data_IF_348897286232
#
_entry.id   IF_348897286232
#
_cell.length_a   1.000
_cell.length_b   1.000
_cell.length_c   1.000
_cell.angle_alpha   90.00
_cell.angle_beta   90.00
_cell.angle_gamma   90.00
#
_symmetry.space_group_name_H-M   'P 1'
#
loop_
_entity.id
_entity.type
_entity.pdbx_description
1 polymer ?
2 polymer ?
3 non-polymer ?
4 non-polymer ?
5 water ?
#
loop_
_entity_poly.entity_id
_entity_poly.type
_entity_poly.pdbx_seq_one_letter_code
_entity_poly.pdbx_strand_id
2 'polyribonucleotide' 'UU' ?
#
# COMPACT_ATOMS: atom_id res chain seq x y z
N UNK A 1 -20.04 2.04 19.40
CA UNK A 1 -19.30 3.20 18.95
C UNK A 1 -20.25 4.33 18.54
N UNK A 2 -19.68 5.47 18.16
CA UNK A 2 -20.50 6.58 17.69
C UNK A 2 -21.20 6.21 16.39
N UNK A 3 -22.35 6.84 16.15
CA UNK A 3 -23.13 6.56 14.96
C UNK A 3 -22.34 6.92 13.70
N UNK A 4 -22.28 5.99 12.76
CA UNK A 4 -21.61 6.18 11.49
C UNK A 4 -20.22 5.59 11.42
N UNK A 5 -19.59 5.30 12.56
CA UNK A 5 -18.23 4.79 12.54
C UNK A 5 -18.16 3.38 11.97
N UNK A 6 -19.14 2.53 12.30
CA UNK A 6 -19.16 1.18 11.76
C UNK A 6 -19.28 1.21 10.24
N UNK A 7 -20.03 2.18 9.70
CA UNK A 7 -20.11 2.33 8.25
C UNK A 7 -18.81 2.86 7.68
N UNK A 8 -18.14 3.76 8.40
CA UNK A 8 -16.86 4.28 7.94
C UNK A 8 -15.76 3.23 8.01
N UNK A 9 -15.98 2.14 8.74
CA UNK A 9 -15.00 1.06 8.86
C UNK A 9 -15.32 -0.12 7.95
N UNK A 10 -16.20 0.06 6.97
CA UNK A 10 -16.49 -1.00 6.02
C UNK A 10 -15.32 -1.16 5.04
N UNK A 11 -15.36 -2.24 4.27
CA UNK A 11 -14.34 -2.54 3.28
C UNK A 11 -14.99 -2.84 1.95
N UNK A 12 -14.39 -2.35 0.87
CA UNK A 12 -14.86 -2.58 -0.50
C UNK A 12 -13.94 -3.62 -1.11
N UNK A 13 -14.38 -4.88 -1.13
CA UNK A 13 -13.58 -5.96 -1.70
C UNK A 13 -13.81 -6.03 -3.20
N UNK A 14 -12.71 -6.04 -3.96
CA UNK A 14 -12.82 -6.15 -5.41
C UNK A 14 -11.85 -7.21 -5.93
N UNK A 15 -12.18 -7.73 -7.10
CA UNK A 15 -11.26 -8.62 -7.80
C UNK A 15 -11.47 -8.52 -9.30
N UNK A 16 -10.36 -8.51 -10.03
CA UNK A 16 -10.34 -8.45 -11.48
C UNK A 16 -9.54 -9.63 -12.03
N UNK A 17 -10.07 -10.26 -13.09
CA UNK A 17 -9.44 -11.42 -13.70
C UNK A 17 -9.43 -11.24 -15.21
N UNK A 18 -8.25 -11.33 -15.82
CA UNK A 18 -8.12 -11.22 -17.27
C UNK A 18 -8.27 -12.60 -17.93
N UNK A 28 -10.79 -9.20 -22.48
CA UNK A 28 -11.96 -9.51 -21.64
C UNK A 28 -11.55 -9.60 -20.18
N UNK A 29 -12.13 -8.73 -19.36
CA UNK A 29 -11.82 -8.63 -17.94
C UNK A 29 -13.11 -8.85 -17.15
N UNK A 30 -13.08 -9.78 -16.21
CA UNK A 30 -14.17 -9.98 -15.27
C UNK A 30 -13.86 -9.17 -14.01
N UNK A 31 -14.86 -8.45 -13.50
CA UNK A 31 -14.70 -7.64 -12.32
C UNK A 31 -15.85 -7.89 -11.36
N UNK A 32 -15.51 -8.16 -10.10
CA UNK A 32 -16.50 -8.38 -9.05
C UNK A 32 -16.18 -7.51 -7.85
N UNK A 33 -17.22 -7.18 -7.08
CA UNK A 33 -17.11 -6.29 -5.94
C UNK A 33 -18.17 -6.65 -4.91
N UNK A 34 -17.81 -6.54 -3.64
CA UNK A 34 -18.78 -6.67 -2.55
C UNK A 34 -18.31 -5.82 -1.37
N UNK A 35 -19.15 -5.77 -0.34
CA UNK A 35 -18.92 -4.93 0.83
C UNK A 35 -18.89 -5.82 2.06
N UNK A 36 -17.93 -5.58 2.95
CA UNK A 36 -17.93 -6.21 4.25
C UNK A 36 -17.90 -5.15 5.34
N UNK A 37 -18.37 -5.53 6.53
CA UNK A 37 -18.18 -4.69 7.69
C UNK A 37 -16.75 -4.83 8.20
N UNK A 38 -16.43 -4.14 9.30
CA UNK A 38 -15.08 -4.19 9.84
C UNK A 38 -14.72 -5.60 10.32
N UNK A 39 -15.71 -6.45 10.60
CA UNK A 39 -15.47 -7.80 11.05
C UNK A 39 -15.57 -8.83 9.94
N UNK A 40 -15.53 -8.39 8.68
CA UNK A 40 -15.45 -9.24 7.49
C UNK A 40 -16.75 -9.97 7.18
N UNK A 41 -17.86 -9.55 7.77
CA UNK A 41 -19.16 -10.10 7.40
C UNK A 41 -19.64 -9.44 6.12
N UNK A 42 -20.01 -10.26 5.13
CA UNK A 42 -20.48 -9.74 3.85
C UNK A 42 -21.82 -9.06 4.04
N UNK A 43 -21.91 -7.78 3.68
CA UNK A 43 -23.12 -6.99 3.81
C UNK A 43 -23.92 -6.89 2.53
N UNK A 44 -23.23 -6.77 1.39
CA UNK A 44 -23.92 -6.59 0.11
C UNK A 44 -22.99 -7.05 -1.01
N UNK A 45 -23.59 -7.63 -2.05
CA UNK A 45 -22.85 -8.08 -3.23
C UNK A 45 -23.10 -7.10 -4.37
N UNK A 46 -22.02 -6.59 -4.97
CA UNK A 46 -22.13 -5.62 -6.02
C UNK A 46 -22.20 -6.26 -7.40
N UNK A 47 -21.98 -5.47 -8.44
CA UNK A 47 -22.04 -6.00 -9.80
C UNK A 47 -20.93 -7.02 -10.07
N UNK A 48 -21.23 -7.95 -10.96
CA UNK A 48 -20.26 -8.93 -11.47
C UNK A 48 -20.28 -8.78 -12.98
N UNK A 49 -19.33 -8.05 -13.54
CA UNK A 49 -19.42 -7.56 -14.90
C UNK A 49 -18.25 -8.04 -15.76
N UNK A 50 -18.44 -7.96 -17.06
CA UNK A 50 -17.45 -8.31 -18.07
C UNK A 50 -17.22 -7.09 -18.94
N UNK A 51 -15.96 -6.66 -19.06
CA UNK A 51 -15.59 -5.45 -19.79
C UNK A 51 -14.50 -5.82 -20.79
N UNK A 52 -14.33 -4.97 -21.80
CA UNK A 52 -13.34 -5.20 -22.84
C UNK A 52 -12.17 -4.22 -22.72
N UNK A 82 -20.07 -7.69 -20.42
CA UNK A 82 -20.57 -7.61 -21.77
C UNK A 82 -20.92 -6.17 -22.12
N UNK A 83 -20.38 -5.23 -21.33
CA UNK A 83 -20.69 -3.82 -21.43
C UNK A 83 -19.40 -3.02 -21.53
N UNK A 84 -19.55 -1.71 -21.64
CA UNK A 84 -18.40 -0.83 -21.83
C UNK A 84 -17.81 -0.42 -20.48
N UNK A 85 -16.57 0.09 -20.54
CA UNK A 85 -15.84 0.44 -19.32
C UNK A 85 -16.56 1.54 -18.54
N UNK A 86 -17.12 2.53 -19.23
CA UNK A 86 -17.74 3.65 -18.54
C UNK A 86 -19.04 3.22 -17.85
N UNK A 87 -19.85 2.40 -18.51
CA UNK A 87 -21.08 1.91 -17.88
C UNK A 87 -20.78 1.03 -16.67
N UNK A 88 -19.78 0.16 -16.78
CA UNK A 88 -19.40 -0.68 -15.65
C UNK A 88 -18.88 0.17 -14.49
N UNK A 89 -18.08 1.19 -14.80
CA UNK A 89 -17.63 2.10 -13.75
C UNK A 89 -18.81 2.79 -13.08
N UNK A 90 -19.81 3.19 -13.87
CA UNK A 90 -21.01 3.80 -13.29
C UNK A 90 -21.73 2.83 -12.36
N UNK A 91 -21.84 1.56 -12.77
CA UNK A 91 -22.50 0.57 -11.92
C UNK A 91 -21.78 0.41 -10.59
N UNK A 92 -20.45 0.21 -10.65
CA UNK A 92 -19.69 0.02 -9.42
C UNK A 92 -19.73 1.26 -8.54
N UNK A 93 -19.68 2.45 -9.16
CA UNK A 93 -19.72 3.69 -8.40
C UNK A 93 -21.06 3.87 -7.70
N UNK A 94 -22.17 3.59 -8.40
CA UNK A 94 -23.49 3.67 -7.77
C UNK A 94 -23.59 2.71 -6.60
N UNK A 95 -23.08 1.48 -6.79
CA UNK A 95 -23.11 0.51 -5.69
C UNK A 95 -22.37 1.03 -4.47
N UNK A 96 -21.11 1.44 -4.64
CA UNK A 96 -20.34 1.86 -3.47
C UNK A 96 -20.89 3.16 -2.89
N UNK A 97 -21.52 3.99 -3.72
CA UNK A 97 -22.20 5.17 -3.20
C UNK A 97 -23.34 4.77 -2.27
N UNK A 98 -24.06 3.71 -2.63
CA UNK A 98 -25.10 3.20 -1.74
C UNK A 98 -24.53 2.52 -0.51
N UNK A 99 -23.28 2.05 -0.57
CA UNK A 99 -22.75 1.22 0.52
C UNK A 99 -21.75 1.92 1.45
N UNK A 100 -20.94 2.86 0.95
CA UNK A 100 -19.91 3.45 1.79
C UNK A 100 -19.94 4.96 1.70
N UNK A 101 -19.54 5.67 2.77
CA UNK A 101 -19.45 7.12 2.69
C UNK A 101 -18.29 7.54 1.80
N UNK A 102 -18.35 8.73 1.21
CA UNK A 102 -17.33 9.13 0.23
C UNK A 102 -15.95 9.28 0.87
N UNK A 103 -14.97 8.57 0.31
CA UNK A 103 -13.58 8.73 0.66
C UNK A 103 -13.13 8.04 1.94
N UNK A 104 -14.00 7.29 2.61
CA UNK A 104 -13.67 6.75 3.92
C UNK A 104 -13.28 5.28 3.91
N UNK A 105 -13.72 4.51 2.92
CA UNK A 105 -13.51 3.07 3.01
C UNK A 105 -12.47 2.60 2.00
N UNK A 106 -11.67 1.59 2.36
CA UNK A 106 -10.58 1.15 1.49
C UNK A 106 -10.94 -0.03 0.61
N UNK A 107 -10.19 -0.12 -0.49
CA UNK A 107 -10.17 -1.31 -1.33
C UNK A 107 -9.57 -2.48 -0.56
N UNK A 108 -10.06 -3.68 -0.86
CA UNK A 108 -9.60 -4.88 -0.18
C UNK A 108 -9.54 -6.04 -1.17
N UNK A 109 -8.56 -6.90 -0.93
CA UNK A 109 -8.33 -8.06 -1.78
C UNK A 109 -6.90 -8.55 -1.63
N UNK A 110 -6.64 -9.67 -2.30
CA UNK A 110 -5.29 -10.25 -2.31
C UNK A 110 -4.46 -9.56 -3.38
N UNK A 111 -3.32 -9.00 -2.96
CA UNK A 111 -2.48 -8.18 -3.84
C UNK A 111 -3.30 -7.12 -4.54
N UNK A 112 -4.18 -6.46 -3.77
CA UNK A 112 -5.11 -5.48 -4.32
C UNK A 112 -4.41 -4.24 -4.86
N UNK A 113 -3.10 -4.11 -4.66
CA UNK A 113 -2.40 -2.94 -5.17
C UNK A 113 -2.35 -2.94 -6.71
N UNK A 114 -2.24 -4.12 -7.32
CA UNK A 114 -2.27 -4.18 -8.78
C UNK A 114 -3.65 -3.80 -9.32
N UNK A 115 -4.71 -4.33 -8.69
CA UNK A 115 -6.07 -3.95 -9.08
C UNK A 115 -6.29 -2.47 -8.90
N UNK A 116 -5.73 -1.88 -7.82
CA UNK A 116 -5.86 -0.45 -7.62
C UNK A 116 -5.08 0.32 -8.68
N UNK A 117 -3.92 -0.18 -9.09
CA UNK A 117 -3.18 0.45 -10.18
C UNK A 117 -4.00 0.48 -11.45
N UNK A 118 -4.71 -0.61 -11.74
CA UNK A 118 -5.56 -0.64 -12.93
C UNK A 118 -6.75 0.32 -12.78
N UNK A 119 -7.40 0.30 -11.61
CA UNK A 119 -8.64 1.06 -11.44
C UNK A 119 -8.39 2.56 -11.33
N UNK A 120 -7.26 2.97 -10.74
CA UNK A 120 -6.92 4.39 -10.67
C UNK A 120 -6.82 5.00 -12.06
N UNK A 121 -6.41 4.21 -13.05
CA UNK A 121 -6.27 4.70 -14.41
C UNK A 121 -7.54 4.54 -15.22
N UNK A 122 -8.26 3.43 -15.08
CA UNK A 122 -9.40 3.15 -15.95
C UNK A 122 -10.76 3.34 -15.29
N UNK A 123 -10.83 3.38 -13.97
CA UNK A 123 -12.07 3.71 -13.25
C UNK A 123 -11.78 4.76 -12.18
N UNK A 124 -11.34 5.95 -12.59
CA UNK A 124 -10.91 6.94 -11.58
C UNK A 124 -12.04 7.49 -10.75
N UNK A 125 -13.25 7.62 -11.31
CA UNK A 125 -14.38 8.13 -10.54
C UNK A 125 -14.79 7.13 -9.47
N UNK A 126 -14.72 5.83 -9.78
CA UNK A 126 -14.98 4.82 -8.77
C UNK A 126 -13.94 4.89 -7.65
N UNK A 127 -12.67 5.08 -8.01
CA UNK A 127 -11.62 5.10 -6.98
C UNK A 127 -11.67 6.37 -6.15
N UNK A 128 -12.16 7.48 -6.72
CA UNK A 128 -12.26 8.73 -5.96
C UNK A 128 -13.23 8.60 -4.80
N UNK A 129 -14.21 7.69 -4.89
CA UNK A 129 -15.12 7.45 -3.78
C UNK A 129 -14.45 6.72 -2.62
N UNK A 130 -13.33 6.06 -2.87
CA UNK A 130 -12.68 5.21 -1.88
C UNK A 130 -11.52 5.94 -1.22
N UNK A 131 -11.10 5.41 -0.07
CA UNK A 131 -9.88 5.89 0.58
C UNK A 131 -8.67 5.54 -0.28
N UNK A 132 -7.55 6.23 -0.01
CA UNK A 132 -6.33 5.91 -0.72
C UNK A 132 -5.59 4.72 -0.13
N UNK A 133 -5.83 4.40 1.14
CA UNK A 133 -5.26 3.22 1.75
C UNK A 133 -5.97 1.97 1.25
N UNK A 134 -5.26 0.84 1.33
CA UNK A 134 -5.80 -0.44 0.93
C UNK A 134 -5.64 -1.43 2.07
N UNK A 135 -6.46 -2.48 2.02
CA UNK A 135 -6.29 -3.60 2.93
C UNK A 135 -5.79 -4.77 2.09
N UNK A 136 -4.47 -4.92 2.03
CA UNK A 136 -3.82 -5.92 1.20
C UNK A 136 -3.66 -7.20 2.01
N UNK A 137 -4.47 -8.22 1.68
CA UNK A 137 -4.37 -9.49 2.38
C UNK A 137 -3.01 -10.13 2.18
N UNK A 138 -2.35 -9.83 1.05
CA UNK A 138 -1.02 -10.39 0.80
C UNK A 138 0.01 -9.86 1.80
N UNK A 139 -0.19 -8.64 2.30
CA UNK A 139 0.70 -8.12 3.35
C UNK A 139 0.60 -8.96 4.60
N UNK A 140 -0.63 -9.25 5.06
CA UNK A 140 -0.81 -10.10 6.22
C UNK A 140 -0.31 -11.51 5.94
N UNK A 141 -0.43 -11.97 4.69
CA UNK A 141 0.10 -13.28 4.33
C UNK A 141 1.61 -13.33 4.47
N UNK A 142 2.31 -12.30 4.00
CA UNK A 142 3.75 -12.24 4.15
C UNK A 142 4.16 -12.17 5.62
N UNK A 143 3.44 -11.36 6.40
CA UNK A 143 3.73 -11.26 7.83
C UNK A 143 3.49 -12.59 8.54
N UNK A 144 2.47 -13.33 8.12
CA UNK A 144 2.21 -14.64 8.72
C UNK A 144 3.29 -15.64 8.31
N UNK A 145 3.73 -15.59 7.06
CA UNK A 145 4.80 -16.47 6.60
C UNK A 145 6.09 -16.22 7.37
N UNK A 146 6.38 -14.96 7.67
CA UNK A 146 7.63 -14.63 8.36
C UNK A 146 7.53 -14.90 9.87
N UNK A 147 6.46 -14.45 10.50
CA UNK A 147 6.37 -14.47 11.95
C UNK A 147 5.64 -15.68 12.51
N UNK A 148 4.78 -16.33 11.73
CA UNK A 148 3.99 -17.46 12.21
C UNK A 148 3.98 -18.57 11.17
N UNK A 149 5.15 -19.19 10.90
CA UNK A 149 5.19 -20.21 9.84
C UNK A 149 4.36 -21.45 10.13
N UNK A 150 4.35 -21.89 11.39
CA UNK A 150 3.54 -23.05 11.76
C UNK A 150 2.07 -22.81 11.44
N UNK A 151 1.53 -21.66 11.87
CA UNK A 151 0.17 -21.30 11.50
C UNK A 151 0.04 -21.06 10.01
N UNK A 152 1.11 -20.56 9.37
CA UNK A 152 1.05 -20.24 7.95
C UNK A 152 0.80 -21.50 7.12
N UNK A 153 1.35 -22.64 7.55
CA UNK A 153 1.16 -23.86 6.77
C UNK A 153 -0.30 -24.33 6.74
N UNK A 154 -1.14 -23.82 7.63
CA UNK A 154 -2.55 -24.19 7.67
C UNK A 154 -3.46 -23.18 6.96
N UNK A 155 -2.90 -22.08 6.44
CA UNK A 155 -3.72 -21.01 5.92
C UNK A 155 -4.38 -21.41 4.60
N UNK A 156 -5.56 -20.85 4.30
CA UNK A 156 -6.16 -21.09 2.99
C UNK A 156 -5.37 -20.42 1.88
N UNK A 157 -5.25 -21.12 0.76
CA UNK A 157 -4.52 -20.60 -0.40
C UNK A 157 -5.29 -20.84 -1.68
N UNK A 161 -11.35 -21.47 -8.22
CA UNK A 161 -11.59 -21.21 -9.64
C UNK A 161 -10.95 -19.90 -10.09
N UNK A 162 -11.23 -19.49 -11.32
CA UNK A 162 -10.69 -18.26 -11.87
C UNK A 162 -11.72 -17.13 -11.88
N UNK A 163 -12.88 -17.33 -11.28
CA UNK A 163 -13.90 -16.29 -11.25
C UNK A 163 -13.60 -15.30 -10.12
N UNK A 164 -13.92 -14.03 -10.36
CA UNK A 164 -13.50 -12.98 -9.43
C UNK A 164 -14.21 -13.08 -8.08
N UNK A 165 -15.49 -13.48 -8.09
CA UNK A 165 -16.22 -13.60 -6.84
C UNK A 165 -15.61 -14.67 -5.93
N UNK A 166 -15.19 -15.79 -6.52
CA UNK A 166 -14.53 -16.83 -5.74
C UNK A 166 -13.20 -16.36 -5.19
N UNK A 167 -12.48 -15.54 -5.94
CA UNK A 167 -11.23 -14.97 -5.43
C UNK A 167 -11.50 -14.05 -4.25
N UNK A 168 -12.56 -13.24 -4.33
CA UNK A 168 -12.93 -12.40 -3.19
C UNK A 168 -13.27 -13.25 -1.99
N UNK A 169 -14.04 -14.31 -2.18
CA UNK A 169 -14.41 -15.19 -1.08
C UNK A 169 -13.16 -15.79 -0.42
N UNK A 170 -12.23 -16.27 -1.25
CA UNK A 170 -10.99 -16.85 -0.72
C UNK A 170 -10.18 -15.80 0.04
N UNK A 171 -10.12 -14.57 -0.47
CA UNK A 171 -9.36 -13.53 0.22
C UNK A 171 -9.97 -13.23 1.58
N UNK A 172 -11.30 -13.15 1.65
CA UNK A 172 -11.98 -12.90 2.92
C UNK A 172 -11.71 -14.03 3.90
N UNK A 173 -11.80 -15.28 3.42
CA UNK A 173 -11.55 -16.42 4.30
C UNK A 173 -10.11 -16.45 4.79
N UNK A 174 -9.16 -16.05 3.93
CA UNK A 174 -7.76 -16.01 4.32
C UNK A 174 -7.51 -14.96 5.39
N UNK A 175 -8.06 -13.77 5.21
CA UNK A 175 -7.91 -12.72 6.22
C UNK A 175 -8.57 -13.13 7.53
N UNK A 176 -9.70 -13.84 7.46
CA UNK A 176 -10.34 -14.32 8.68
C UNK A 176 -9.48 -15.36 9.39
N UNK A 177 -8.86 -16.26 8.61
CA UNK A 177 -7.93 -17.22 9.19
C UNK A 177 -6.80 -16.49 9.92
N UNK A 178 -6.25 -15.45 9.29
CA UNK A 178 -5.16 -14.70 9.92
C UNK A 178 -5.63 -14.05 11.21
N UNK A 179 -6.81 -13.42 11.19
CA UNK A 179 -7.32 -12.80 12.41
C UNK A 179 -7.52 -13.84 13.51
N UNK A 180 -8.02 -15.02 13.14
CA UNK A 180 -8.28 -16.05 14.15
C UNK A 180 -7.00 -16.63 14.72
N UNK A 181 -5.92 -16.69 13.92
CA UNK A 181 -4.78 -17.51 14.31
C UNK A 181 -3.50 -16.76 14.63
N UNK A 182 -3.33 -15.52 14.18
CA UNK A 182 -2.04 -14.86 14.42
C UNK A 182 -2.23 -13.51 15.10
N UNK A 183 -3.46 -13.07 15.28
CA UNK A 183 -3.74 -11.81 15.95
C UNK A 183 -4.11 -12.07 17.41
N UNK A 184 -3.88 -11.04 18.24
CA UNK A 184 -4.10 -11.18 19.68
C UNK A 184 -5.56 -11.46 19.98
N UNK A 185 -5.80 -12.46 20.84
CA UNK A 185 -7.14 -12.85 21.21
C UNK A 185 -7.82 -11.77 22.06
N UNK B 6 16.60 -16.48 5.23
CA UNK B 6 17.41 -15.45 5.86
C UNK B 6 17.41 -14.16 5.04
N UNK B 7 18.33 -14.08 4.07
CA UNK B 7 18.40 -12.92 3.20
C UNK B 7 17.15 -12.82 2.31
N UNK B 8 16.56 -13.96 1.95
CA UNK B 8 15.33 -13.94 1.17
C UNK B 8 14.15 -13.38 1.95
N UNK B 9 14.25 -13.31 3.27
CA UNK B 9 13.21 -12.74 4.10
C UNK B 9 13.54 -11.32 4.56
N UNK B 10 14.57 -10.70 3.98
CA UNK B 10 14.86 -9.30 4.24
C UNK B 10 13.80 -8.42 3.57
N UNK B 11 13.63 -7.22 4.12
CA UNK B 11 12.67 -6.25 3.60
C UNK B 11 13.40 -4.98 3.17
N UNK B 12 12.99 -4.44 2.02
CA UNK B 12 13.53 -3.20 1.48
C UNK B 12 12.50 -2.11 1.76
N UNK B 13 12.75 -1.33 2.81
CA UNK B 13 11.86 -0.23 3.20
C UNK B 13 12.22 1.00 2.39
N UNK B 14 11.22 1.63 1.79
CA UNK B 14 11.45 2.78 0.92
C UNK B 14 10.38 3.83 1.18
N UNK B 15 10.80 5.09 1.28
CA UNK B 15 9.85 6.20 1.28
C UNK B 15 10.27 7.25 0.25
N UNK B 16 9.26 7.82 -0.39
CA UNK B 16 9.42 8.83 -1.43
C UNK B 16 8.71 10.11 -1.04
N UNK B 17 9.30 11.23 -1.44
CA UNK B 17 8.63 12.52 -1.47
C UNK B 17 8.61 12.98 -2.92
N UNK B 18 7.41 13.30 -3.41
CA UNK B 18 7.20 13.71 -4.79
C UNK B 18 6.61 15.11 -4.84
N UNK B 19 6.52 15.66 -6.04
CA UNK B 19 5.86 16.94 -6.27
C UNK B 19 4.34 16.81 -6.31
N UNK B 20 3.81 15.61 -6.16
CA UNK B 20 2.38 15.40 -6.17
C UNK B 20 2.05 13.95 -6.46
N UNK B 21 0.74 13.70 -6.58
CA UNK B 21 0.23 12.35 -6.82
C UNK B 21 0.08 12.01 -8.30
N UNK B 22 0.07 13.01 -9.19
CA UNK B 22 -0.14 12.77 -10.61
C UNK B 22 1.04 11.99 -11.17
N UNK B 23 0.84 10.70 -11.44
CA UNK B 23 1.90 9.86 -11.99
C UNK B 23 2.29 10.30 -13.39
N UNK B 24 1.40 10.98 -14.11
CA UNK B 24 1.70 11.43 -15.46
C UNK B 24 2.55 12.69 -15.48
N UNK B 25 2.62 13.44 -14.39
CA UNK B 25 3.27 14.74 -14.41
C UNK B 25 4.29 14.93 -13.29
N UNK B 26 4.02 14.42 -12.10
CA UNK B 26 4.88 14.71 -10.96
C UNK B 26 6.11 13.80 -10.95
N UNK B 27 7.15 14.28 -10.27
CA UNK B 27 8.44 13.60 -10.21
C UNK B 27 8.83 13.36 -8.75
N UNK B 28 9.86 12.53 -8.57
CA UNK B 28 10.39 12.20 -7.25
C UNK B 28 11.44 13.24 -6.87
N UNK B 29 11.27 13.84 -5.70
CA UNK B 29 12.22 14.83 -5.21
C UNK B 29 13.03 14.35 -4.02
N UNK B 30 12.57 13.34 -3.28
CA UNK B 30 13.36 12.80 -2.20
C UNK B 30 13.11 11.30 -2.08
N UNK B 31 14.14 10.55 -1.70
CA UNK B 31 14.01 9.11 -1.56
C UNK B 31 14.93 8.61 -0.46
N UNK B 32 14.40 7.70 0.36
CA UNK B 32 15.20 7.05 1.40
C UNK B 32 14.89 5.57 1.44
N UNK B 33 15.92 4.77 1.77
CA UNK B 33 15.82 3.32 1.76
C UNK B 33 16.56 2.73 2.95
N UNK B 34 15.95 1.73 3.57
CA UNK B 34 16.55 0.94 4.64
C UNK B 34 16.36 -0.53 4.32
N UNK B 35 17.20 -1.38 4.93
CA UNK B 35 17.12 -2.82 4.79
C UNK B 35 16.99 -3.42 6.18
N UNK B 36 15.90 -4.15 6.40
CA UNK B 36 15.68 -4.85 7.67
C UNK B 36 15.65 -6.35 7.43
N UNK B 37 15.81 -7.11 8.51
CA UNK B 37 15.55 -8.54 8.45
C UNK B 37 14.05 -8.78 8.62
N UNK B 38 13.66 -10.07 8.64
CA UNK B 38 12.24 -10.38 8.76
C UNK B 38 11.67 -9.99 10.11
N UNK B 39 12.52 -9.74 11.11
CA UNK B 39 12.08 -9.32 12.43
C UNK B 39 12.17 -7.82 12.63
N UNK B 40 12.28 -7.05 11.53
CA UNK B 40 12.28 -5.59 11.51
C UNK B 40 13.52 -4.96 12.11
N UNK B 41 14.58 -5.73 12.35
CA UNK B 41 15.85 -5.17 12.79
C UNK B 41 16.54 -4.52 11.60
N UNK B 42 16.87 -3.24 11.72
CA UNK B 42 17.51 -2.52 10.63
C UNK B 42 18.91 -3.08 10.41
N UNK B 43 19.12 -3.68 9.24
CA UNK B 43 20.43 -4.23 8.90
C UNK B 43 21.31 -3.20 8.19
N UNK B 44 20.73 -2.37 7.34
CA UNK B 44 21.54 -1.42 6.58
C UNK B 44 20.76 -0.15 6.31
N UNK B 45 21.45 0.99 6.40
CA UNK B 45 20.88 2.28 6.05
C UNK B 45 21.38 2.68 4.67
N UNK B 46 20.46 2.82 3.72
CA UNK B 46 20.81 3.11 2.36
C UNK B 46 20.89 4.59 2.07
N UNK B 47 20.97 4.95 0.79
CA UNK B 47 21.06 6.36 0.42
C UNK B 47 19.83 7.14 0.86
N UNK B 48 20.05 8.40 1.20
CA UNK B 48 18.99 9.35 1.54
C UNK B 48 19.24 10.58 0.67
N UNK B 49 18.53 10.66 -0.46
CA UNK B 49 18.88 11.59 -1.51
C UNK B 49 17.74 12.54 -1.84
N UNK B 50 18.12 13.77 -2.21
CA UNK B 50 17.21 14.78 -2.73
C UNK B 50 17.50 14.94 -4.21
N UNK B 51 16.48 14.76 -5.04
CA UNK B 51 16.65 14.65 -6.48
C UNK B 51 16.31 15.99 -7.13
N UNK B 52 17.22 16.47 -7.98
CA UNK B 52 17.01 17.74 -8.66
C UNK B 52 15.83 17.66 -9.63
N UNK B 53 14.99 18.68 -9.59
CA UNK B 53 13.84 18.80 -10.48
C UNK B 53 13.72 20.25 -10.93
N UNK B 54 13.15 20.48 -12.12
CA UNK B 54 13.12 21.86 -12.66
C UNK B 54 12.32 22.81 -11.78
N UNK B 55 12.64 24.10 -11.93
CA UNK B 55 11.98 25.12 -11.12
C UNK B 55 10.52 25.29 -11.48
N UNK B 56 10.16 25.07 -12.74
CA UNK B 56 8.78 25.25 -13.16
C UNK B 56 7.85 24.26 -12.48
N UNK B 57 8.28 23.00 -12.35
CA UNK B 57 7.45 21.99 -11.69
C UNK B 57 7.29 22.32 -10.20
N UNK B 58 8.35 22.80 -9.56
CA UNK B 58 8.26 23.15 -8.15
C UNK B 58 7.35 24.36 -7.95
N UNK B 59 7.42 25.34 -8.83
CA UNK B 59 6.54 26.51 -8.75
C UNK B 59 5.11 26.17 -9.14
N UNK B 60 4.90 25.05 -9.83
CA UNK B 60 3.58 24.62 -10.27
C UNK B 60 2.97 23.55 -9.37
N UNK B 61 3.55 23.31 -8.19
CA UNK B 61 3.04 22.27 -7.31
C UNK B 61 1.70 22.68 -6.70
N UNK B 62 1.01 21.69 -6.13
CA UNK B 62 -0.26 21.95 -5.47
C UNK B 62 -0.04 22.75 -4.18
N UNK B 63 -1.14 23.25 -3.62
CA UNK B 63 -1.05 24.05 -2.41
C UNK B 63 -0.51 23.24 -1.24
N UNK B 64 -1.00 22.00 -1.08
CA UNK B 64 -0.46 21.12 -0.04
C UNK B 64 1.03 20.91 -0.24
N UNK B 65 1.44 20.53 -1.45
CA UNK B 65 2.84 20.23 -1.71
C UNK B 65 3.71 21.47 -1.54
N UNK B 66 3.29 22.60 -2.11
CA UNK B 66 4.07 23.82 -1.97
C UNK B 66 4.23 24.20 -0.49
N UNK B 67 3.12 24.24 0.25
CA UNK B 67 3.17 24.60 1.67
C UNK B 67 4.10 23.67 2.44
N UNK B 68 3.90 22.35 2.32
CA UNK B 68 4.63 21.42 3.17
C UNK B 68 6.10 21.32 2.75
N UNK B 69 6.37 21.16 1.46
CA UNK B 69 7.75 21.10 0.99
C UNK B 69 8.47 22.45 1.10
N UNK B 70 7.75 23.53 1.40
CA UNK B 70 8.43 24.78 1.72
C UNK B 70 8.74 24.90 3.19
N UNK B 71 7.79 24.54 4.05
CA UNK B 71 8.02 24.64 5.48
C UNK B 71 9.10 23.67 5.95
N UNK B 72 9.24 22.53 5.28
CA UNK B 72 10.25 21.54 5.64
C UNK B 72 11.61 21.84 5.01
N UNK B 73 11.71 22.89 4.20
CA UNK B 73 12.96 23.17 3.50
C UNK B 73 13.29 22.23 2.38
N UNK B 74 12.34 21.40 1.96
CA UNK B 74 12.62 20.42 0.91
C UNK B 74 12.70 21.09 -0.46
N UNK B 75 11.86 22.09 -0.72
CA UNK B 75 11.89 22.78 -2.01
C UNK B 75 13.22 23.47 -2.24
N UNK B 76 13.75 24.15 -1.21
CA UNK B 76 15.05 24.80 -1.34
C UNK B 76 16.16 23.78 -1.56
N UNK B 77 16.05 22.62 -0.91
CA UNK B 77 17.05 21.58 -1.11
C UNK B 77 16.99 21.02 -2.52
N UNK B 78 15.79 20.85 -3.07
CA UNK B 78 15.64 20.39 -4.44
C UNK B 78 16.23 21.41 -5.41
N UNK B 79 15.99 22.70 -5.15
CA UNK B 79 16.65 23.75 -5.94
C UNK B 79 18.16 23.67 -5.80
N UNK B 80 18.65 23.25 -4.63
CA UNK B 80 20.08 23.18 -4.36
C UNK B 80 20.73 21.91 -4.89
N UNK B 81 19.96 20.84 -5.06
CA UNK B 81 20.55 19.54 -5.37
C UNK B 81 21.15 19.51 -6.77
N UNK B 82 22.21 18.71 -6.91
CA UNK B 82 22.81 18.38 -8.20
C UNK B 82 22.64 16.91 -8.54
N UNK B 83 21.83 16.18 -7.79
CA UNK B 83 21.63 14.75 -7.99
C UNK B 83 20.50 14.54 -8.98
N UNK B 84 20.82 13.94 -10.12
CA UNK B 84 19.81 13.62 -11.12
C UNK B 84 19.07 12.34 -10.72
N UNK B 85 17.97 12.08 -11.42
CA UNK B 85 17.21 10.85 -11.16
C UNK B 85 18.03 9.62 -11.49
N UNK B 86 18.85 9.70 -12.54
CA UNK B 86 19.65 8.55 -12.96
C UNK B 86 20.74 8.23 -11.93
N UNK B 87 21.40 9.26 -11.39
CA UNK B 87 22.40 9.03 -10.36
C UNK B 87 21.76 8.44 -9.11
N UNK B 88 20.57 8.92 -8.74
CA UNK B 88 19.87 8.38 -7.59
C UNK B 88 19.52 6.91 -7.80
N UNK B 89 19.02 6.57 -8.98
CA UNK B 89 18.71 5.18 -9.27
C UNK B 89 19.97 4.32 -9.25
N UNK B 90 21.09 4.87 -9.74
CA UNK B 90 22.36 4.15 -9.69
C UNK B 90 22.72 3.82 -8.24
N UNK B 91 22.66 4.82 -7.36
CA UNK B 91 23.03 4.61 -5.96
C UNK B 91 22.11 3.60 -5.29
N UNK B 92 20.80 3.75 -5.48
CA UNK B 92 19.86 2.85 -4.82
C UNK B 92 19.96 1.43 -5.36
N UNK B 93 20.15 1.28 -6.67
CA UNK B 93 20.30 -0.04 -7.25
C UNK B 93 21.57 -0.72 -6.76
N UNK B 94 22.68 0.02 -6.70
CA UNK B 94 23.92 -0.54 -6.15
C UNK B 94 23.71 -0.99 -4.72
N UNK B 95 23.05 -0.16 -3.90
CA UNK B 95 22.84 -0.50 -2.50
C UNK B 95 22.02 -1.78 -2.36
N UNK B 96 20.87 -1.85 -3.04
CA UNK B 96 20.01 -3.02 -2.88
C UNK B 96 20.66 -4.26 -3.50
N UNK B 97 21.48 -4.08 -4.54
CA UNK B 97 22.17 -5.23 -5.11
C UNK B 97 23.21 -5.79 -4.16
N UNK B 98 23.83 -4.92 -3.35
CA UNK B 98 24.77 -5.39 -2.36
C UNK B 98 24.09 -5.89 -1.08
N UNK B 99 22.82 -5.54 -0.86
CA UNK B 99 22.14 -5.90 0.38
C UNK B 99 21.12 -7.03 0.26
N UNK B 100 20.55 -7.26 -0.93
CA UNK B 100 19.48 -8.23 -1.07
C UNK B 100 19.73 -9.13 -2.28
N UNK B 101 19.25 -10.37 -2.23
CA UNK B 101 19.34 -11.24 -3.40
C UNK B 101 18.32 -10.81 -4.45
N UNK B 102 18.62 -11.04 -5.73
CA UNK B 102 17.76 -10.50 -6.80
C UNK B 102 16.37 -11.15 -6.81
N UNK B 103 15.35 -10.31 -6.84
CA UNK B 103 13.98 -10.74 -7.08
C UNK B 103 13.27 -11.41 -5.92
N UNK B 104 13.83 -11.39 -4.72
CA UNK B 104 13.25 -12.13 -3.60
C UNK B 104 12.71 -11.26 -2.49
N UNK B 105 13.10 -9.98 -2.41
CA UNK B 105 12.72 -9.21 -1.24
C UNK B 105 11.64 -8.18 -1.58
N UNK B 106 10.72 -7.93 -0.65
CA UNK B 106 9.60 -7.02 -0.93
C UNK B 106 9.86 -5.59 -0.50
N UNK B 107 9.21 -4.68 -1.23
CA UNK B 107 9.11 -3.29 -0.82
C UNK B 107 8.26 -3.17 0.44
N UNK B 108 8.64 -2.24 1.31
CA UNK B 108 7.93 -2.04 2.56
C UNK B 108 7.82 -0.55 2.87
N UNK B 109 6.75 -0.20 3.56
CA UNK B 109 6.47 1.18 3.92
C UNK B 109 5.00 1.40 4.16
N UNK B 110 4.66 2.65 4.44
CA UNK B 110 3.28 3.06 4.65
C UNK B 110 2.65 3.41 3.31
N UNK B 111 1.57 2.70 2.95
CA UNK B 111 0.90 2.88 1.67
C UNK B 111 1.91 2.84 0.52
N UNK B 112 2.78 1.84 0.55
CA UNK B 112 3.96 1.78 -0.30
C UNK B 112 3.59 1.46 -1.75
N UNK B 113 2.31 1.23 -2.02
CA UNK B 113 1.90 0.98 -3.40
C UNK B 113 2.06 2.23 -4.27
N UNK B 114 1.87 3.41 -3.69
CA UNK B 114 2.11 4.65 -4.43
C UNK B 114 3.59 4.82 -4.76
N UNK B 115 4.45 4.58 -3.76
CA UNK B 115 5.89 4.58 -4.00
C UNK B 115 6.26 3.57 -5.08
N UNK B 116 5.61 2.40 -5.07
CA UNK B 116 5.89 1.39 -6.07
C UNK B 116 5.46 1.84 -7.45
N UNK B 117 4.34 2.55 -7.55
CA UNK B 117 3.93 3.12 -8.83
C UNK B 117 4.99 4.08 -9.36
N UNK B 118 5.41 5.03 -8.53
CA UNK B 118 6.41 6.00 -8.98
C UNK B 118 7.74 5.35 -9.31
N UNK B 119 8.13 4.31 -8.56
CA UNK B 119 9.40 3.64 -8.81
C UNK B 119 9.33 2.78 -10.08
N UNK B 120 8.19 2.10 -10.29
CA UNK B 120 8.00 1.35 -11.52
C UNK B 120 8.09 2.27 -12.73
N UNK B 121 7.58 3.51 -12.60
CA UNK B 121 7.67 4.42 -13.74
C UNK B 121 9.09 4.96 -13.91
N UNK B 122 9.73 5.38 -12.82
CA UNK B 122 10.95 6.17 -12.93
C UNK B 122 12.23 5.45 -12.53
N UNK B 123 12.15 4.35 -11.78
CA UNK B 123 13.32 3.56 -11.41
C UNK B 123 13.04 2.08 -11.68
N UNK B 124 12.90 1.70 -12.95
CA UNK B 124 12.43 0.34 -13.25
C UNK B 124 13.44 -0.75 -12.94
N UNK B 125 14.75 -0.47 -13.04
CA UNK B 125 15.75 -1.49 -12.70
C UNK B 125 15.73 -1.78 -11.20
N UNK B 126 15.65 -0.72 -10.39
CA UNK B 126 15.54 -0.88 -8.94
C UNK B 126 14.39 -1.79 -8.58
N UNK B 127 13.22 -1.58 -9.20
CA UNK B 127 12.06 -2.43 -8.93
C UNK B 127 12.26 -3.82 -9.48
N UNK B 128 12.99 -3.96 -10.59
CA UNK B 128 13.26 -5.28 -11.15
C UNK B 128 14.13 -6.11 -10.22
N UNK B 129 14.94 -5.45 -9.39
CA UNK B 129 15.70 -6.20 -8.39
C UNK B 129 14.83 -6.78 -7.29
N UNK B 130 13.61 -6.28 -7.12
CA UNK B 130 12.77 -6.63 -5.98
C UNK B 130 11.68 -7.62 -6.36
N UNK B 131 11.11 -8.26 -5.33
CA UNK B 131 9.94 -9.09 -5.49
C UNK B 131 8.72 -8.23 -5.82
N UNK B 132 7.66 -8.88 -6.31
CA UNK B 132 6.44 -8.17 -6.68
C UNK B 132 5.52 -7.91 -5.50
N UNK B 133 5.58 -8.73 -4.45
CA UNK B 133 4.74 -8.50 -3.29
C UNK B 133 5.25 -7.31 -2.48
N UNK B 134 4.34 -6.68 -1.73
CA UNK B 134 4.68 -5.55 -0.87
C UNK B 134 4.26 -5.87 0.55
N UNK B 135 4.87 -5.14 1.48
CA UNK B 135 4.50 -5.20 2.90
C UNK B 135 3.99 -3.80 3.26
N UNK B 136 2.68 -3.63 3.23
CA UNK B 136 2.06 -2.33 3.44
C UNK B 136 1.70 -2.19 4.91
N UNK B 137 2.41 -1.30 5.62
CA UNK B 137 2.12 -1.06 7.03
C UNK B 137 0.72 -0.47 7.19
N UNK B 138 0.24 0.27 6.20
CA UNK B 138 -1.07 0.90 6.33
C UNK B 138 -2.21 -0.13 6.35
N UNK B 139 -2.01 -1.29 5.72
CA UNK B 139 -2.98 -2.37 5.85
C UNK B 139 -3.11 -2.80 7.30
N UNK B 140 -1.98 -3.03 7.97
CA UNK B 140 -1.99 -3.37 9.39
C UNK B 140 -2.57 -2.22 10.21
N UNK B 141 -2.33 -0.98 9.78
CA UNK B 141 -2.87 0.18 10.50
C UNK B 141 -4.38 0.18 10.45
N UNK B 142 -4.97 -0.05 9.27
CA UNK B 142 -6.42 -0.10 9.15
C UNK B 142 -7.00 -1.27 9.93
N UNK B 143 -6.35 -2.44 9.85
CA UNK B 143 -6.82 -3.59 10.61
C UNK B 143 -6.76 -3.33 12.11
N UNK B 144 -5.72 -2.63 12.57
CA UNK B 144 -5.61 -2.30 13.99
C UNK B 144 -6.67 -1.30 14.40
N UNK B 145 -6.93 -0.29 13.56
CA UNK B 145 -7.98 0.68 13.84
C UNK B 145 -9.33 -0.01 13.97
N UNK B 146 -9.58 -1.03 13.16
CA UNK B 146 -10.88 -1.71 13.23
C UNK B 146 -10.95 -2.69 14.40
N UNK B 147 -9.97 -3.58 14.52
CA UNK B 147 -10.05 -4.70 15.47
C UNK B 147 -9.47 -4.38 16.84
N UNK B 148 -8.56 -3.41 16.94
CA UNK B 148 -7.91 -3.08 18.21
C UNK B 148 -7.86 -1.56 18.37
N UNK B 149 -9.01 -0.92 18.56
CA UNK B 149 -9.03 0.55 18.64
C UNK B 149 -8.27 1.09 19.84
N UNK B 150 -8.35 0.41 20.99
CA UNK B 150 -7.61 0.84 22.16
C UNK B 150 -6.11 0.88 21.88
N UNK B 151 -5.57 -0.22 21.34
CA UNK B 151 -4.16 -0.25 20.99
C UNK B 151 -3.85 0.76 19.89
N UNK B 152 -4.79 0.96 18.96
CA UNK B 152 -4.57 1.89 17.87
C UNK B 152 -4.41 3.32 18.37
N UNK B 153 -5.14 3.68 19.43
CA UNK B 153 -5.04 5.04 19.96
C UNK B 153 -3.65 5.34 20.52
N UNK B 154 -2.95 4.33 21.02
CA UNK B 154 -1.62 4.51 21.60
C UNK B 154 -0.50 4.24 20.60
N UNK B 155 -0.83 3.96 19.34
CA UNK B 155 0.21 3.67 18.35
C UNK B 155 1.00 4.94 18.03
N UNK B 156 2.27 4.80 17.65
CA UNK B 156 3.08 5.95 17.25
C UNK B 156 2.66 6.53 15.90
N UNK B 161 7.26 16.17 10.06
CA UNK B 161 8.17 16.49 8.97
C UNK B 161 8.03 15.50 7.82
N UNK B 162 7.66 16.00 6.65
CA UNK B 162 7.47 15.14 5.47
C UNK B 162 8.80 14.96 4.75
N UNK B 163 9.70 14.24 5.43
CA UNK B 163 11.00 13.86 4.88
C UNK B 163 11.10 12.35 4.85
N UNK B 164 11.79 11.84 3.83
CA UNK B 164 11.72 10.42 3.50
C UNK B 164 12.29 9.54 4.61
N UNK B 165 13.48 9.89 5.12
CA UNK B 165 14.14 9.04 6.11
C UNK B 165 13.33 8.98 7.40
N UNK B 166 12.86 10.13 7.88
CA UNK B 166 12.03 10.16 9.08
C UNK B 166 10.76 9.33 8.89
N UNK B 167 10.13 9.47 7.72
CA UNK B 167 8.89 8.75 7.46
C UNK B 167 9.11 7.25 7.45
N UNK B 168 10.19 6.78 6.83
CA UNK B 168 10.39 5.34 6.75
C UNK B 168 10.81 4.77 8.11
N UNK B 169 11.58 5.53 8.89
CA UNK B 169 11.89 5.10 10.26
C UNK B 169 10.61 4.97 11.09
N UNK B 170 9.72 5.96 10.98
CA UNK B 170 8.46 5.88 11.71
C UNK B 170 7.58 4.75 11.20
N UNK B 171 7.66 4.41 9.91
CA UNK B 171 6.92 3.27 9.39
C UNK B 171 7.40 1.97 10.04
N UNK B 172 8.71 1.79 10.12
CA UNK B 172 9.26 0.60 10.76
C UNK B 172 8.80 0.53 12.22
N UNK B 173 8.88 1.66 12.92
CA UNK B 173 8.46 1.66 14.33
C UNK B 173 6.95 1.36 14.46
N UNK B 174 6.13 1.88 13.54
CA UNK B 174 4.70 1.60 13.60
C UNK B 174 4.42 0.12 13.43
N UNK B 175 5.07 -0.52 12.47
CA UNK B 175 4.88 -1.96 12.30
C UNK B 175 5.38 -2.73 13.52
N UNK B 176 6.47 -2.25 14.15
CA UNK B 176 6.97 -2.92 15.34
C UNK B 176 5.96 -2.82 16.49
N UNK B 177 5.36 -1.63 16.66
CA UNK B 177 4.32 -1.47 17.67
C UNK B 177 3.16 -2.42 17.40
N UNK B 178 2.74 -2.53 16.14
CA UNK B 178 1.63 -3.44 15.82
C UNK B 178 1.99 -4.87 16.18
N UNK B 179 3.20 -5.32 15.83
CA UNK B 179 3.59 -6.69 16.18
C UNK B 179 3.63 -6.88 17.69
N UNK B 180 4.12 -5.88 18.41
CA UNK B 180 4.23 -6.02 19.86
C UNK B 180 2.86 -6.03 20.54
N UNK B 181 1.86 -5.37 19.94
CA UNK B 181 0.63 -5.10 20.68
C UNK B 181 -0.62 -5.79 20.18
N UNK B 182 -0.71 -6.18 18.91
CA UNK B 182 -1.96 -6.74 18.41
C UNK B 182 -1.77 -8.12 17.79
N UNK B 183 -0.52 -8.57 17.66
CA UNK B 183 -0.27 -9.89 17.13
C UNK B 183 -0.10 -10.90 18.26
N UNK B 184 -0.38 -12.16 17.96
CA UNK B 184 -0.40 -13.21 18.97
C UNK B 184 0.99 -13.38 19.58
N UNK B 185 1.02 -13.50 20.91
CA UNK B 185 2.27 -13.74 21.62
C UNK B 185 2.65 -15.21 21.53
N UNK B 186 3.95 -15.47 21.41
CA UNK B 186 4.46 -16.83 21.30
C UNK B 186 4.98 -17.34 22.64
#
# INVERSE_FOLDING_TARGET
MAAGESMAQRMVWVDLEMTGLDIEKDQIIEMACLITDSDLNILAEGPNLIIKQPDELLDSMSDWCKEHHGKSGLTKAVKESTITLQQAEYEFLSFVRQQTPPGLCPLAGNSVHEDKKFLDKYMPQFMKHLHYRIIDVSTVKELCRRWYPEEYEFAPKKAASHRALDAISESIKELQFYRNNIFKKK
MAAGESMAQRMVWVDLEMTGLDIEKDQIIEMACLITDSDLNILAEGPNLIIKQPDELLDSMSDWCKEHHGKSGLTKAVKESTITLQQAEYEFLSFVRQQTPPGLCPLAGNSVHEDKKFLDKYMPQFMKHLHYRIIDVSTVKELCRRWYPEEYEFAPKKAASHRALDAISESIKELQFYRNNIFKKK
#
